data_IF_075844353861
#
_entry.id   IF_075844353861
#
_cell.length_a   1.000
_cell.length_b   1.000
_cell.length_c   1.000
_cell.angle_alpha   90.00
_cell.angle_beta   90.00
_cell.angle_gamma   90.00
#
_symmetry.space_group_name_H-M   'P 1'
#
loop_
_entity.id
_entity.type
_entity.pdbx_description
1 polymer ?
#
# COMPACT_ATOMS: atom_id res chain seq x y z
N UNK A 1 -6.49 1.47 14.23
CA UNK A 1 -6.28 1.98 13.01
C UNK A 1 -5.24 0.97 12.48
N UNK A 2 -5.67 0.18 11.27
CA UNK A 2 -4.79 -1.46 10.89
C UNK A 2 -4.45 -0.62 9.67
N UNK A 3 -3.18 -1.40 9.24
CA UNK A 3 -2.07 -1.12 8.29
C UNK A 3 -3.01 -0.84 6.73
N UNK A 4 -4.37 -1.16 6.48
CA UNK A 4 -4.83 -1.23 5.50
C UNK A 4 -5.92 0.29 5.11
N UNK A 5 -6.01 0.95 6.23
CA UNK A 5 -6.44 2.31 6.70
C UNK A 5 -4.87 3.58 6.38
N UNK A 6 -4.31 3.12 6.76
CA UNK A 6 -2.77 3.82 6.68
C UNK A 6 -2.15 4.39 5.36
N UNK A 7 -2.85 3.62 4.54
CA UNK A 7 -1.93 3.39 3.30
C UNK A 7 -2.83 4.87 2.58
N UNK A 8 -4.40 4.57 2.78
CA UNK A 8 -5.21 6.28 2.21
C UNK A 8 -4.59 6.98 2.61
N UNK A 9 -4.65 7.33 4.06
CA UNK A 9 -4.33 8.24 4.77
C UNK A 9 -2.64 8.81 4.23
N UNK A 10 -1.70 8.00 4.15
CA UNK A 10 -0.64 8.72 3.28
C UNK A 10 -0.53 9.04 2.01
N UNK A 11 -1.26 8.67 1.51
CA UNK A 11 -2.09 9.04 -0.22
C UNK A 11 -2.15 10.39 0.33
N UNK A 12 -3.39 10.64 0.50
CA UNK A 12 -3.90 12.12 0.65
C UNK A 12 -2.97 12.96 1.37
N UNK A 13 -2.64 12.57 2.42
CA UNK A 13 -1.49 13.49 2.69
C UNK A 13 -0.05 13.49 1.72
N UNK A 14 -0.14 12.75 1.14
CA UNK A 14 1.34 13.03 0.00
C UNK A 14 0.90 14.12 -1.14
N UNK A 15 -0.33 13.53 -1.58
CA UNK A 15 -1.27 14.44 -2.64
C UNK A 15 -1.38 15.87 -2.61
N UNK A 16 -1.00 16.29 -1.22
CA UNK A 16 -1.00 17.52 -0.36
C UNK A 16 0.40 17.87 -0.02
N UNK A 17 1.63 17.60 -0.51
CA UNK A 17 2.90 17.58 -0.15
C UNK A 17 3.32 19.10 -0.48
N UNK A 18 3.96 19.57 0.43
CA UNK A 18 4.73 20.79 0.30
C UNK A 18 6.22 20.95 -0.51
N UNK A 19 6.69 19.61 -0.76
CA UNK A 19 7.81 19.28 -1.46
C UNK A 19 7.77 18.06 -2.28
N UNK A 20 8.65 17.80 -3.08
CA UNK A 20 9.17 16.79 -3.81
C UNK A 20 9.55 15.52 -2.95
N UNK A 21 9.79 16.04 -1.56
CA UNK A 21 10.85 14.98 -1.08
C UNK A 21 9.92 14.35 0.09
N UNK A 22 8.68 15.52 0.86
CA UNK A 22 7.65 15.24 1.26
C UNK A 22 6.90 14.34 0.46
N UNK A 23 6.58 14.63 -0.61
CA UNK A 23 5.52 13.45 -1.42
C UNK A 23 6.12 12.38 -1.82
N UNK A 24 7.39 12.31 -1.89
CA UNK A 24 8.50 10.87 -2.00
C UNK A 24 7.86 10.32 -0.41
N UNK A 25 8.34 10.96 0.50
CA UNK A 25 8.52 10.21 1.80
C UNK A 25 6.88 9.73 2.50
N UNK A 26 6.01 10.61 1.87
CA UNK A 26 4.50 10.19 2.23
C UNK A 26 4.24 8.82 1.34
N UNK A 27 4.58 8.99 0.19
CA UNK A 27 4.05 7.87 -0.94
C UNK A 27 5.54 6.94 -0.21
N UNK A 28 5.89 6.59 -0.02
CA UNK A 28 7.38 5.49 0.91
C UNK A 28 6.39 5.31 1.97
N UNK A 29 5.61 5.70 2.78
CA UNK A 29 5.02 5.48 3.87
C UNK A 29 4.01 4.31 3.29
N UNK A 30 3.36 5.02 2.52
CA UNK A 30 2.06 4.35 1.95
C UNK A 30 2.34 3.06 1.33
N UNK A 31 3.51 2.76 0.87
CA UNK A 31 3.96 1.84 0.11
C UNK A 31 4.42 0.29 1.32
N UNK A 32 5.07 1.22 2.29
CA UNK A 32 5.24 0.63 3.01
C UNK A 32 4.13 -0.47 3.93
N UNK A 33 3.27 0.29 4.25
CA UNK A 33 1.93 0.07 4.95
C UNK A 33 1.10 -1.13 4.27
N UNK A 34 1.29 -0.52 2.75
CA UNK A 34 0.47 -1.39 1.41
C UNK A 34 1.24 -3.46 1.72
N UNK A 35 2.54 -3.30 1.58
CA UNK A 35 3.20 -4.46 2.07
C UNK A 35 3.55 -5.08 3.32
N UNK A 36 2.94 -4.33 4.24
CA UNK A 36 2.64 -4.78 5.84
C UNK A 36 1.16 -5.14 5.25
N UNK A 37 0.57 -5.23 5.04
CA UNK A 37 -1.09 -5.61 4.81
C UNK A 37 -1.24 -7.03 3.56
N UNK A 38 0.10 -6.46 2.64
CA UNK A 38 -0.05 -7.93 1.90
C UNK A 38 0.29 -9.10 2.49
N UNK A 39 1.65 -8.44 3.53
CA UNK A 39 2.59 -9.39 4.64
C UNK A 39 0.81 -10.65 5.24
N UNK A 40 0.60 -9.62 6.14
CA UNK A 40 -0.98 -10.01 7.52
C UNK A 40 -1.88 -10.73 6.23
N UNK A 41 -2.50 -10.46 5.13
CA UNK A 41 -3.26 -11.01 4.07
C UNK A 41 -2.38 -12.36 3.41
N UNK A 42 -1.03 -12.78 3.29
CA UNK A 42 -0.66 -14.15 2.76
C UNK A 42 -0.92 -14.90 4.42
N UNK A 43 0.06 -14.16 5.18
CA UNK A 43 0.02 -14.80 6.38
C UNK A 43 -1.07 -16.04 7.02
N UNK A 44 -2.81 -14.92 6.77
CA UNK A 44 -3.82 -15.68 6.98
C UNK A 44 -4.83 -16.77 5.93
N UNK A 45 -3.63 -16.50 4.80
CA UNK A 45 -4.04 -17.04 4.00
C UNK A 45 -3.40 -18.58 4.06
N UNK A 46 -2.25 -18.97 4.61
CA UNK A 46 -1.50 -19.85 5.15
C UNK A 46 -1.89 -20.96 6.84
N UNK A 47 -2.82 -20.08 7.57
CA UNK A 47 -3.36 -20.63 9.05
C UNK A 47 -4.86 -20.88 8.13
N UNK A 48 -5.26 -21.07 6.91
CA UNK A 48 -6.47 -21.17 6.85
C UNK A 48 -7.77 -20.49 7.16
N UNK A 49 -7.52 -19.07 7.68
CA UNK A 49 -8.48 -18.54 8.92
C UNK A 49 -9.19 -17.87 8.38
N UNK A 50 -9.17 -17.04 6.93
CA UNK A 50 -9.81 -16.37 6.17
C UNK A 50 -10.39 -17.28 4.81
N UNK A 51 -9.93 -18.35 4.68
CA UNK A 51 -10.19 -18.38 3.67
C UNK A 51 -11.96 -18.79 3.18
N UNK A 52 -12.68 -18.76 4.35
CA UNK A 52 -14.37 -18.58 4.10
C UNK A 52 -14.79 -17.13 4.04
N UNK A 53 -14.16 -16.20 3.94
CA UNK A 53 -14.37 -14.65 3.67
C UNK A 53 -14.68 -14.42 2.21
N UNK A 54 -15.62 -14.10 1.63
CA UNK A 54 -15.99 -14.26 0.34
C UNK A 54 -15.06 -13.28 -0.32
N UNK A 55 -14.35 -12.57 -0.23
CA UNK A 55 -13.69 -11.27 -0.53
C UNK A 55 -11.88 -11.93 -0.54
N UNK A 56 -12.11 -12.55 -0.27
CA UNK A 56 -10.04 -12.80 0.33
C UNK A 56 -9.04 -12.99 -0.46
N UNK A 57 -9.24 -13.53 -1.79
CA UNK A 57 -9.11 -13.37 -2.93
C UNK A 57 -8.59 -12.11 -3.85
N UNK A 58 -9.90 -11.73 -3.87
CA UNK A 58 -10.15 -10.31 -4.34
C UNK A 58 -8.89 -9.09 -3.89
N UNK A 59 -8.88 -9.44 -2.04
CA UNK A 59 -8.48 -8.23 -1.27
C UNK A 59 -6.55 -8.64 -1.22
N UNK A 60 -6.64 -9.94 -2.32
CA UNK A 60 -4.78 -10.14 -2.31
C UNK A 60 -4.70 -10.25 -3.22
N UNK A 61 -5.85 -9.93 -4.42
CA UNK A 61 -5.37 -8.93 -6.08
C UNK A 61 -4.85 -7.54 -5.82
N UNK A 62 -6.00 -7.07 -4.94
CA UNK A 62 -6.38 -5.20 -4.60
C UNK A 62 -4.93 -4.84 -4.41
N UNK A 63 -4.10 -5.41 -2.84
CA UNK A 63 -3.54 -4.92 -2.67
C UNK A 63 -2.26 -5.59 -3.28
N UNK A 64 -1.53 -5.86 -4.31
CA UNK A 64 -1.11 -6.29 -5.43
C UNK A 64 -1.01 -5.15 -6.18
N UNK A 65 -2.01 -4.27 -6.73
CA UNK A 65 -2.33 -3.29 -7.46
C UNK A 65 -1.61 -2.35 -6.77
N UNK A 66 -2.39 -1.99 -5.91
CA UNK A 66 -2.43 -1.32 -5.23
C UNK A 66 -0.50 -0.83 -4.65
N UNK A 67 0.32 -1.80 -4.74
CA UNK A 67 1.88 -1.55 -4.44
C UNK A 67 2.66 -1.51 -5.57
N UNK A 68 1.88 -2.27 -6.69
CA UNK A 68 2.57 -1.58 -8.18
C UNK A 68 2.33 -0.07 -8.41
N UNK A 69 1.08 0.48 -8.30
CA UNK A 69 0.85 2.13 -8.70
C UNK A 69 1.35 2.52 -7.38
N UNK A 70 1.90 2.33 -5.82
CA UNK A 70 2.54 3.10 -5.87
C UNK A 70 4.08 3.06 -5.81
N UNK A 71 4.54 1.73 -5.95
CA UNK A 71 5.70 1.85 -6.45
C UNK A 71 6.27 2.19 -7.85
N UNK A 72 5.28 2.13 -8.98
CA UNK A 72 5.17 3.14 -10.02
C UNK A 72 5.57 4.49 -9.99
N UNK A 73 4.34 5.27 -9.20
CA UNK A 73 4.66 6.46 -8.62
C UNK A 73 6.09 7.25 -7.85
N UNK A 74 6.48 6.33 -7.30
CA UNK A 74 8.14 6.51 -6.67
C UNK A 74 8.91 6.57 -7.53
N UNK A 75 8.80 5.24 -8.53
CA UNK A 75 10.04 5.45 -9.52
C UNK A 75 9.92 6.53 -10.04
N UNK A 76 9.15 7.01 -11.08
CA UNK A 76 9.02 8.07 -11.68
C UNK A 76 9.17 9.46 -10.82
N UNK A 77 8.86 9.70 -9.20
CA UNK A 77 8.69 10.78 -8.95
C UNK A 77 10.37 10.86 -8.48
N UNK A 78 11.48 9.95 -8.54
CA UNK A 78 12.68 9.94 -8.23
C UNK A 78 13.58 10.11 -9.01
N UNK A 79 13.19 9.86 -10.13
CA UNK A 79 13.60 10.14 -11.43
C UNK A 79 13.88 11.00 -12.49
N UNK A 80 12.12 11.64 -12.57
CA UNK A 80 12.34 13.08 -12.48
C UNK A 80 13.20 13.95 -11.52
N UNK A 81 14.24 14.65 -11.74
CA UNK A 81 15.09 15.81 -10.88
C UNK A 81 14.58 16.83 -11.02
#
# INVERSE_FOLDING_TARGET
MGSGTSIGANVVEGQAAESKNDFIHKFSVAAKEARETAFWLNLFDREELLKKLPDFEYLKIEIKEIIKILDSILITAKQNK
#
